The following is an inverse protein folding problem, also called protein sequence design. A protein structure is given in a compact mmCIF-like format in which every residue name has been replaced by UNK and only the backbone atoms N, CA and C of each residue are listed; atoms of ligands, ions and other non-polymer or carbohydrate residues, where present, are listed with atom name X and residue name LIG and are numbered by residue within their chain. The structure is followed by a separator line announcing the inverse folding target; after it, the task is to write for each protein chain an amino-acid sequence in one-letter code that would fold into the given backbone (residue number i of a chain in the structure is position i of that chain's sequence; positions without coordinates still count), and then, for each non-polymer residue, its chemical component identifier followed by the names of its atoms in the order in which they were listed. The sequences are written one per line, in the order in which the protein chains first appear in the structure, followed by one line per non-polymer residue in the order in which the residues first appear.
data_IF_124732950700
#
_entry.id   IF_124732950700
#
_cell.length_a   1.000
_cell.length_b   1.000
_cell.length_c   1.000
_cell.angle_alpha   90.00
_cell.angle_beta   90.00
_cell.angle_gamma   90.00
#
_symmetry.space_group_name_H-M   'P 1'
#
loop_
_entity.id
_entity.type
_entity.pdbx_description
1 polymer ?
#
# COMPACT_ATOMS: atom_id res chain seq x y z
N UNK A 1 -2.93 43.29 23.91
CA UNK A 1 -3.38 41.86 23.73
C UNK A 1 -3.56 41.46 22.44
N UNK A 2 -4.61 42.24 21.63
CA UNK A 2 -5.71 41.59 21.02
C UNK A 2 -4.45 41.42 19.65
N UNK A 3 -3.35 42.52 19.35
CA UNK A 3 -2.48 42.45 18.53
C UNK A 3 -1.39 41.38 18.48
N UNK A 4 -0.94 40.60 19.66
CA UNK A 4 -0.26 39.60 19.84
C UNK A 4 -1.18 38.38 19.46
N UNK A 5 -2.44 38.26 19.70
CA UNK A 5 -3.25 37.29 19.70
C UNK A 5 -3.32 36.98 18.54
N UNK A 6 -3.63 38.26 17.38
CA UNK A 6 -3.73 37.72 16.48
C UNK A 6 -2.09 37.14 15.37
N UNK A 7 -1.22 37.70 15.69
CA UNK A 7 0.29 37.67 15.51
C UNK A 7 0.42 36.03 15.62
N UNK A 8 -0.18 35.59 16.74
CA UNK A 8 0.27 33.92 16.86
C UNK A 8 -0.59 33.22 16.23
N UNK A 9 -1.94 33.58 15.81
CA UNK A 9 -3.12 32.93 15.32
C UNK A 9 -2.93 32.52 14.13
N UNK A 10 -2.20 33.46 13.64
CA UNK A 10 -1.68 33.86 11.73
C UNK A 10 -0.55 32.93 11.84
N UNK A 11 1.24 32.53 12.84
CA UNK A 11 1.92 31.81 12.79
C UNK A 11 1.20 30.31 12.90
N UNK A 12 0.21 30.05 14.14
CA UNK A 12 -0.43 28.35 13.93
C UNK A 12 -1.15 28.17 12.72
N UNK A 13 -1.25 28.86 11.96
CA UNK A 13 -2.33 28.69 10.91
C UNK A 13 -1.50 28.48 9.76
N UNK A 14 -0.28 29.23 9.72
CA UNK A 14 1.25 28.85 8.52
C UNK A 14 1.86 27.80 8.90
N UNK A 15 2.09 27.29 10.21
CA UNK A 15 2.88 26.25 10.33
C UNK A 15 1.71 24.69 10.16
N UNK A 16 0.55 24.80 10.65
CA UNK A 16 -0.13 23.96 10.24
C UNK A 16 -0.59 23.83 8.79
N UNK A 17 -0.33 24.29 7.86
CA UNK A 17 -0.42 24.70 6.19
C UNK A 17 0.52 24.24 5.85
N UNK A 18 2.00 24.23 6.54
CA UNK A 18 3.37 23.66 5.86
C UNK A 18 3.21 22.61 6.52
N UNK A 19 2.75 21.93 7.68
CA UNK A 19 2.57 20.65 7.89
C UNK A 19 1.74 19.58 7.21
N UNK A 20 0.44 20.15 6.80
CA UNK A 20 -0.27 19.56 5.80
C UNK A 20 0.22 19.18 4.77
N UNK A 21 0.75 20.51 4.13
CA UNK A 21 1.05 20.53 2.70
C UNK A 21 2.71 19.45 2.33
N UNK A 22 3.59 19.29 3.41
CA UNK A 22 4.77 18.68 3.58
C UNK A 22 3.54 17.09 3.83
N UNK A 23 2.97 16.61 4.84
CA UNK A 23 2.40 15.06 4.92
C UNK A 23 1.56 14.70 3.80
N UNK A 24 1.07 15.69 2.61
CA UNK A 24 0.51 15.35 1.38
C UNK A 24 1.57 14.88 0.58
N UNK A 25 2.69 15.75 0.44
CA UNK A 25 3.77 15.77 -0.25
C UNK A 25 4.97 14.37 -0.02
N UNK A 26 5.10 14.09 0.96
CA UNK A 26 5.57 12.80 2.31
C UNK A 26 4.46 11.22 1.47
N UNK A 27 3.54 11.58 1.15
CA UNK A 27 2.47 10.50 0.70
C UNK A 27 2.59 10.24 -0.49
N UNK A 28 2.32 11.50 -1.12
CA UNK A 28 2.54 11.49 -2.85
C UNK A 28 3.88 11.11 -3.21
N UNK A 29 5.10 11.41 -3.01
CA UNK A 29 6.52 10.67 -2.24
C UNK A 29 6.68 9.33 -2.28
N UNK A 30 6.43 8.99 -1.04
CA UNK A 30 5.87 7.15 -1.21
C UNK A 30 5.50 6.98 -1.98
N UNK A 31 4.15 7.29 -2.43
CA UNK A 31 3.04 6.88 -3.38
C UNK A 31 3.85 6.41 -5.13
N UNK A 32 4.68 7.46 -5.16
CA UNK A 32 5.14 7.56 -6.49
C UNK A 32 6.45 6.43 -6.37
N UNK A 33 6.86 6.47 -5.20
CA UNK A 33 8.67 5.35 -4.99
C UNK A 33 7.46 3.66 -4.75
N UNK A 34 6.77 3.91 -4.87
CA UNK A 34 5.94 2.24 -4.55
C UNK A 34 5.13 1.71 -6.10
N UNK A 35 4.35 2.94 -6.38
CA UNK A 35 3.61 2.87 -7.63
C UNK A 35 3.94 2.73 -9.16
N UNK A 36 4.94 4.18 -8.73
CA UNK A 36 4.95 4.85 -10.48
C UNK A 36 5.81 3.30 -11.26
N UNK A 37 5.04 3.24 -12.45
CA UNK A 37 5.63 1.83 -13.81
C UNK A 37 6.44 2.62 -14.03
N UNK A 38 7.69 2.80 -13.38
CA UNK A 38 8.69 3.29 -14.21
C UNK A 38 10.03 2.64 -13.74
N UNK A 39 11.15 2.58 -14.18
CA UNK A 39 12.56 2.00 -13.63
C UNK A 39 13.00 2.59 -12.56
N UNK A 40 13.71 1.79 -11.56
CA UNK A 40 13.80 2.64 -10.18
C UNK A 40 14.90 4.03 -10.07
N UNK A 41 16.12 4.17 -11.02
CA UNK A 41 16.26 5.55 -11.02
C UNK A 41 15.12 6.50 -11.38
N UNK A 42 14.29 6.18 -12.12
CA UNK A 42 13.56 7.35 -12.28
C UNK A 42 12.31 7.58 -11.18
N UNK A 43 11.85 6.33 -10.68
CA UNK A 43 10.69 6.67 -9.24
C UNK A 43 11.64 7.41 -8.69
N UNK A 44 12.91 7.26 -8.17
CA UNK A 44 13.35 7.97 -6.94
C UNK A 44 13.89 9.72 -7.53
N UNK A 45 13.62 10.03 -8.96
CA UNK A 45 13.52 10.96 -9.15
C UNK A 45 12.46 11.76 -9.23
N UNK A 46 11.41 11.49 -9.48
CA UNK A 46 10.03 11.71 -9.66
C UNK A 46 9.61 11.91 -7.83
N UNK A 47 9.90 10.69 -7.06
CA UNK A 47 9.70 10.94 -5.44
C UNK A 47 10.18 11.99 -4.98
N UNK A 48 11.45 12.26 -5.34
CA UNK A 48 12.24 13.57 -4.78
C UNK A 48 11.47 14.83 -5.70
N UNK A 49 11.49 15.17 -6.85
CA UNK A 49 10.54 15.93 -7.48
C UNK A 49 9.56 16.44 -6.59
N UNK A 50 8.62 15.20 -6.07
CA UNK A 50 7.01 15.28 -5.35
C UNK A 50 7.75 16.23 -4.28
N UNK A 51 8.62 16.06 -3.43
CA UNK A 51 9.23 16.36 -2.37
C UNK A 51 9.61 18.09 -2.54
N UNK A 52 10.28 18.15 -3.32
CA UNK A 52 11.00 19.64 -3.74
C UNK A 52 9.97 20.03 -3.99
N UNK A 53 8.31 20.12 -5.32
CA UNK A 53 7.16 20.91 -4.96
C UNK A 53 6.34 21.13 -3.22
N UNK A 54 6.71 20.14 -2.66
CA UNK A 54 5.90 20.22 -1.35
C UNK A 54 6.67 21.45 -0.97
N UNK A 55 7.85 21.04 -0.41
CA UNK A 55 8.86 22.51 0.02
C UNK A 55 8.98 24.06 -0.20
N UNK A 56 8.78 23.91 -2.06
CA UNK A 56 8.97 24.92 -2.78
C UNK A 56 7.59 25.86 -2.07
N UNK A 57 6.51 24.91 -2.39
CA UNK A 57 4.84 25.64 -2.00
C UNK A 57 5.06 26.18 -0.19
N UNK A 58 5.75 25.82 0.96
CA UNK A 58 6.25 26.08 1.73
C UNK A 58 6.79 27.21 2.27
N UNK A 59 7.94 26.98 1.24
CA UNK A 59 8.84 28.40 1.15
C UNK A 59 8.31 29.66 0.47
N UNK A 60 7.01 29.35 -0.24
CA UNK A 60 6.53 30.86 -0.57
C UNK A 60 4.85 30.98 -0.21
N UNK A 61 4.94 30.04 1.34
CA UNK A 61 3.54 30.81 2.20
C UNK A 61 4.38 32.31 2.65
N UNK A 62 5.21 32.61 3.20
CA UNK A 62 5.57 33.79 3.91
C UNK A 62 5.40 34.88 2.62
N UNK A 63 5.76 34.55 1.37
CA UNK A 63 5.59 35.85 0.82
C UNK A 63 4.60 36.01 -0.26
N UNK A 64 4.45 37.30 -1.50
CA UNK A 64 3.64 37.36 -1.89
C UNK A 64 3.33 36.54 -2.77
N UNK A 65 3.78 35.57 -3.15
CA UNK A 65 3.54 34.10 -4.39
C UNK A 65 2.79 33.50 -3.88
N UNK A 66 2.11 33.56 -2.02
CA UNK A 66 1.90 32.07 -1.66
C UNK A 66 0.14 31.40 -2.72
N UNK A 67 -0.60 32.60 -3.38
CA UNK A 67 -1.80 31.71 -3.71
C UNK A 67 -0.98 31.36 -5.30
N UNK A 68 -0.49 31.62 -5.89
CA UNK A 68 0.61 30.98 -6.94
C UNK A 68 0.62 29.73 -6.51
N UNK A 69 1.62 29.60 -5.41
CA UNK A 69 2.43 27.98 -4.83
C UNK A 69 1.10 27.14 -4.51
N UNK A 70 0.26 27.89 -3.70
CA UNK A 70 -0.85 27.45 -3.53
C UNK A 70 -2.01 26.30 -4.33
N UNK A 71 -2.18 27.22 -5.28
CA UNK A 71 -3.00 26.82 -6.71
C UNK A 71 -1.82 25.99 -7.07
N UNK A 72 -0.90 26.17 -7.42
CA UNK A 72 -0.11 25.21 -8.02
C UNK A 72 0.59 23.45 -7.53
N UNK A 73 0.24 23.76 -6.24
CA UNK A 73 0.51 22.47 -5.49
C UNK A 73 -1.00 21.62 -4.95
N UNK A 74 -2.03 22.85 -5.19
CA UNK A 74 -3.29 21.95 -5.33
C UNK A 74 -3.88 21.45 -6.99
N UNK A 75 -3.12 22.00 -7.89
CA UNK A 75 -3.41 21.53 -9.70
C UNK A 75 -2.24 20.20 -9.23
N UNK A 76 -1.34 20.21 -8.76
CA UNK A 76 -0.12 19.26 -8.82
C UNK A 76 -0.67 18.29 -8.10
N UNK A 77 -1.60 18.23 -6.96
CA UNK A 77 -2.19 17.19 -5.97
C UNK A 77 -3.24 17.05 -7.00
N UNK A 78 -4.16 17.69 -7.45
CA UNK A 78 -5.83 16.84 -8.66
C UNK A 78 -5.10 15.66 -9.12
N UNK A 79 -3.86 16.01 -10.43
CA UNK A 79 -3.04 15.89 -11.05
C UNK A 79 -2.26 13.99 -10.59
N UNK A 80 -2.17 14.43 -9.42
CA UNK A 80 -1.27 13.17 -8.47
C UNK A 80 -2.57 12.19 -7.98
N UNK A 81 -3.75 12.51 -7.73
CA UNK A 81 -5.10 11.56 -7.36
C UNK A 81 -5.92 11.31 -8.55
N UNK A 82 -5.82 11.86 -9.71
CA UNK A 82 -6.56 11.59 -11.35
C UNK A 82 -5.30 10.23 -11.48
N UNK A 83 -3.98 10.65 -11.35
CA UNK A 83 -3.07 9.06 -11.22
C UNK A 83 -3.70 8.43 -10.44
N UNK A 84 -3.28 8.76 -9.60
CA UNK A 84 -3.78 7.64 -8.16
C UNK A 84 -4.76 6.89 -8.48
N UNK A 85 -6.26 6.94 -9.25
CA UNK A 85 -7.37 6.83 -9.24
C UNK A 85 -6.83 5.59 -10.43
N UNK A 86 -6.24 5.47 -11.41
CA UNK A 86 -5.83 4.65 -12.38
C UNK A 86 -4.82 3.42 -12.11
N UNK A 87 -4.28 3.33 -10.74
CA UNK A 87 -3.50 2.19 -10.21
C UNK A 87 -4.24 1.25 -10.26
N UNK A 88 -4.28 0.16 -11.34
CA UNK A 88 -4.72 -1.33 -11.22
C UNK A 88 -4.38 -2.46 -10.05
N UNK A 89 -5.02 -2.86 -9.36
CA UNK A 89 -4.11 -4.24 -8.57
C UNK A 89 -3.71 -5.15 -9.76
N UNK A 90 -2.61 -5.13 -9.27
CA UNK A 90 -1.70 -6.75 -10.09
C UNK A 90 -1.12 -7.28 -8.88
N UNK A 91 -1.28 -9.17 -8.98
CA UNK A 91 -0.11 -10.18 -8.75
C UNK A 91 0.99 -9.96 -9.31
N UNK A 92 1.59 -9.17 -9.82
CA UNK A 92 3.00 -9.39 -10.75
C UNK A 92 3.80 -8.17 -10.25
N UNK A 93 4.48 -8.64 -9.13
CA UNK A 93 5.33 -7.71 -8.74
C UNK A 93 6.11 -8.18 -7.51
N UNK A 94 7.34 -7.27 -6.81
CA UNK A 94 8.56 -8.22 -6.26
C UNK A 94 7.45 -8.58 -4.88
N UNK A 95 6.92 -9.81 -4.87
CA UNK A 95 6.21 -9.79 -3.49
C UNK A 95 7.82 -10.56 -2.57
N UNK A 96 7.39 -10.95 -1.05
CA UNK A 96 7.91 -11.22 -0.01
C UNK A 96 8.64 -12.86 -0.71
N UNK A 97 9.34 -13.81 -0.22
CA UNK A 97 9.38 -15.01 -0.98
C UNK A 97 8.24 -16.11 -0.53
N UNK A 98 7.66 -15.78 0.66
CA UNK A 98 6.50 -16.64 1.78
C UNK A 98 4.95 -16.26 1.07
N UNK A 99 5.38 -15.20 0.18
CA UNK A 99 3.71 -15.07 -0.52
C UNK A 99 4.03 -14.38 -2.19
N UNK A 100 5.27 -15.29 -2.42
CA UNK A 100 5.48 -15.15 -4.01
C UNK A 100 4.75 -15.97 -5.08
N UNK A 101 4.20 -16.39 -4.66
CA UNK A 101 3.42 -17.39 -5.14
C UNK A 101 2.06 -17.70 -4.76
N UNK A 102 0.97 -17.23 -5.94
CA UNK A 102 -0.41 -17.76 -5.42
C UNK A 102 -0.51 -19.13 -5.40
N UNK A 103 -1.68 -19.95 -4.39
CA UNK A 103 -2.38 -21.08 -4.64
C UNK A 103 -3.62 -20.91 -6.04
N UNK A 104 -2.99 -21.79 -6.68
CA UNK A 104 -4.44 -22.41 -7.62
C UNK A 104 -4.89 -23.60 -7.93
N UNK A 105 -5.65 -23.77 -8.23
CA UNK A 105 -6.55 -25.21 -7.90
C UNK A 105 -7.47 -25.10 -9.39
N UNK A 106 -7.06 -26.59 -9.72
CA UNK A 106 -7.91 -27.05 -11.03
C UNK A 106 -8.49 -28.56 -10.92
N UNK A 107 -9.94 -28.85 -11.07
CA UNK A 107 -10.66 -29.89 -10.87
C UNK A 107 -10.32 -30.01 -12.18
N UNK A 108 -10.51 -31.60 -12.21
CA UNK A 108 -10.48 -32.31 -13.29
C UNK A 108 -11.44 -33.96 -12.77
N UNK A 109 -12.96 -34.02 -12.98
CA UNK A 109 -13.56 -35.41 -12.51
C UNK A 109 -13.28 -35.28 -10.83
N UNK A 110 -12.98 -36.16 -10.69
CA UNK A 110 -12.72 -36.34 -9.05
C UNK A 110 -11.84 -35.77 -8.49
N UNK A 111 -10.45 -35.54 -9.33
CA UNK A 111 -9.13 -34.96 -8.49
C UNK A 111 -9.12 -33.26 -8.77
N UNK A 112 -8.70 -32.51 -7.42
CA UNK A 112 -8.54 -31.38 -7.28
C UNK A 112 -7.04 -31.50 -7.31
N UNK A 113 -6.31 -31.08 -7.95
CA UNK A 113 -4.64 -30.38 -8.24
C UNK A 113 -4.54 -28.87 -7.85
N UNK A 114 -4.12 -29.27 -6.65
CA UNK A 114 -3.68 -27.43 -5.91
C UNK A 114 -2.30 -27.32 -6.55
N UNK A 115 -1.91 -26.14 -6.56
CA UNK A 115 -0.18 -26.10 -6.74
C UNK A 115 0.42 -24.67 -5.78
N UNK A 116 1.57 -23.98 -6.04
CA UNK A 116 1.75 -23.75 -4.97
C UNK A 116 1.55 -23.38 -3.60
N UNK A 117 1.52 -24.76 -3.42
CA UNK A 117 1.01 -24.57 -1.48
C UNK A 117 1.97 -24.58 -0.77
N UNK A 118 2.13 -23.81 -0.12
CA UNK A 118 3.31 -23.38 1.10
C UNK A 118 3.62 -24.42 2.37
N UNK A 119 4.54 -25.08 1.82
CA UNK A 119 5.21 -25.72 3.11
C UNK A 119 6.52 -25.69 3.53
N UNK A 120 6.39 -25.00 3.99
CA UNK A 120 8.19 -23.79 4.44
C UNK A 120 8.24 -24.71 5.87
N UNK A 121 9.84 -24.72 6.09
CA UNK A 121 10.01 -24.99 7.69
C UNK A 121 10.82 -23.72 8.09
N UNK A 122 10.03 -23.03 9.10
CA UNK A 122 10.22 -21.73 9.41
C UNK A 122 11.22 -21.63 10.64
N UNK A 123 12.36 -21.34 10.98
CA UNK A 123 13.60 -20.80 12.19
C UNK A 123 12.73 -19.49 12.65
N UNK A 124 12.31 -18.68 12.37
CA UNK A 124 12.14 -17.53 12.81
C UNK A 124 11.24 -16.40 11.48
N UNK A 125 10.81 -15.27 11.66
CA UNK A 125 10.00 -14.74 11.07
C UNK A 125 10.99 -14.24 9.40
N UNK A 126 12.20 -14.13 9.38
CA UNK A 126 12.77 -13.90 8.03
C UNK A 126 13.85 -15.31 7.70
N UNK A 127 13.87 -16.12 8.69
CA UNK A 127 14.89 -17.61 8.19
C UNK A 127 13.74 -19.08 7.60
N UNK A 128 13.96 -19.45 6.62
CA UNK A 128 12.99 -20.43 6.73
C UNK A 128 13.39 -21.08 5.28
N UNK A 129 13.00 -22.53 5.08
CA UNK A 129 13.16 -23.40 3.84
C UNK A 129 12.63 -22.92 3.28
N UNK A 130 12.23 -22.56 1.80
CA UNK A 130 11.50 -22.34 0.60
C UNK A 130 11.06 -23.25 0.16
N UNK A 131 9.26 -23.79 0.47
CA UNK A 131 8.90 -25.39 -0.10
C UNK A 131 7.21 -24.90 -1.02
N UNK A 132 7.51 -25.15 -2.72
CA UNK A 132 6.06 -25.22 -2.82
C UNK A 132 5.94 -26.34 -2.98
N UNK A 133 4.90 -27.05 -3.04
CA UNK A 133 3.95 -28.31 -3.49
C UNK A 133 3.11 -28.41 -4.56
N UNK A 134 2.95 -29.31 -5.12
CA UNK A 134 1.53 -29.54 -5.73
C UNK A 134 0.55 -30.70 -5.35
N UNK A 135 -0.36 -31.19 -4.81
CA UNK A 135 -0.84 -31.80 -4.17
C UNK A 135 -2.40 -31.91 -4.71
N UNK A 136 -2.58 -33.29 -4.77
CA UNK A 136 -3.45 -33.57 -5.15
C UNK A 136 -4.73 -34.47 -4.66
N UNK A 137 -5.75 -34.07 -4.48
CA UNK A 137 -7.10 -34.80 -3.49
C UNK A 137 -7.92 -35.16 -3.93
N UNK A 138 -8.63 -36.54 -3.51
CA UNK A 138 -10.02 -37.05 -4.35
C UNK A 138 -10.98 -36.59 -3.67
N UNK A 139 -11.74 -35.84 -4.68
CA UNK A 139 -13.01 -35.07 -3.78
C UNK A 139 -13.90 -36.00 -3.22
N UNK A 140 -14.33 -37.61 -3.74
CA UNK A 140 -14.80 -38.59 -2.91
C UNK A 140 -14.46 -39.01 -1.94
N UNK A 141 -13.19 -38.58 -1.81
CA UNK A 141 -12.90 -38.78 -0.14
C UNK A 141 -13.37 -37.86 0.69
N UNK A 142 -13.85 -36.62 0.42
CA UNK A 142 -14.17 -35.35 1.30
C UNK A 142 -15.21 -36.05 2.34
N UNK A 143 -14.55 -35.97 3.92
CA UNK A 143 -15.46 -36.49 4.51
C UNK A 143 -16.13 -35.24 5.65
N UNK A 144 -15.28 -34.27 5.50
CA UNK A 144 -15.91 -33.21 6.49
C UNK A 144 -15.22 -31.85 6.03
N UNK A 145 -15.71 -30.69 6.22
CA UNK A 145 -15.60 -29.22 6.08
C UNK A 145 -15.68 -28.36 7.14
N UNK A 146 -14.56 -27.71 7.14
CA UNK A 146 -14.89 -26.98 8.17
C UNK A 146 -14.76 -25.68 8.00
N UNK A 147 -15.66 -24.96 8.41
CA UNK A 147 -15.34 -23.22 8.76
C UNK A 147 -14.64 -22.25 9.69
N UNK A 148 -13.55 -21.92 9.43
CA UNK A 148 -13.15 -21.18 10.64
C UNK A 148 -12.99 -19.48 10.05
N UNK A 149 -13.40 -18.57 11.70
CA UNK A 149 -13.77 -17.05 11.97
C UNK A 149 -12.40 -16.98 12.71
N UNK A 150 -11.49 -16.48 12.13
CA UNK A 150 -10.18 -15.63 12.96
C UNK A 150 -10.41 -14.51 13.01
N UNK A 151 -10.79 -13.75 14.31
CA UNK A 151 -11.01 -12.23 14.37
C UNK A 151 -10.40 -11.64 15.24
N UNK A 152 -9.46 -10.89 14.46
CA UNK A 152 -7.65 -10.34 15.44
C UNK A 152 -7.99 -8.90 15.25
N UNK A 153 -9.06 -8.15 15.15
CA UNK A 153 -8.84 -6.52 15.01
C UNK A 153 -10.56 -6.22 15.37
N UNK A 154 -10.95 -6.82 15.84
CA UNK A 154 -12.51 -6.94 16.39
C UNK A 154 -13.55 -7.97 15.83
N UNK A 155 -14.70 -7.41 15.79
CA UNK A 155 -15.75 -7.86 15.05
C UNK A 155 -15.99 -7.40 13.40
N UNK A 156 -15.49 -6.38 12.95
CA UNK A 156 -15.49 -6.72 11.70
C UNK A 156 -14.44 -6.82 10.99
N UNK A 157 -13.29 -7.42 11.59
CA UNK A 157 -12.42 -7.94 10.84
C UNK A 157 -12.29 -9.33 10.81
N UNK A 158 -12.26 -10.37 10.10
CA UNK A 158 -12.26 -11.92 10.21
C UNK A 158 -11.28 -12.52 9.36
N UNK A 159 -10.30 -13.29 8.89
CA UNK A 159 -9.66 -14.60 8.73
C UNK A 159 -10.66 -15.35 8.10
N UNK A 160 -11.38 -15.12 7.03
CA UNK A 160 -11.99 -16.43 6.67
C UNK A 160 -11.42 -17.98 6.52
N UNK A 161 -11.04 -19.03 7.20
CA UNK A 161 -10.11 -19.98 6.62
C UNK A 161 -11.68 -21.11 6.53
N UNK A 162 -11.06 -22.54 5.25
CA UNK A 162 -12.00 -23.59 5.06
C UNK A 162 -10.73 -24.49 5.35
N UNK A 163 -11.07 -25.54 6.02
CA UNK A 163 -10.28 -26.94 6.01
C UNK A 163 -11.11 -28.00 5.38
N UNK A 164 -10.80 -28.85 4.57
CA UNK A 164 -11.06 -30.06 4.60
C UNK A 164 -10.62 -31.29 5.15
N UNK A 165 -11.53 -32.25 5.26
CA UNK A 165 -11.14 -34.06 5.69
C UNK A 165 -11.45 -34.69 4.34
N UNK A 166 -10.16 -35.37 4.50
CA UNK A 166 -9.98 -36.59 3.05
C UNK A 166 -9.21 -37.59 3.41
#
# INVERSE_FOLDING_TARGET
MKLILGRLARRIGFALLAIAILLIGAWCSIAIWYRCPVGEAMRGLLAGATLVVALVAVACIPTPKRWLALVAYAAFFALFLAWWTTITPTNDRNWAPDVARSATATIDGDHLVVKNVRNFTWRSDTDFDERWEQRTYGLSHVTDVDLIMSYWAGEAIAHTIVSFGF
#
